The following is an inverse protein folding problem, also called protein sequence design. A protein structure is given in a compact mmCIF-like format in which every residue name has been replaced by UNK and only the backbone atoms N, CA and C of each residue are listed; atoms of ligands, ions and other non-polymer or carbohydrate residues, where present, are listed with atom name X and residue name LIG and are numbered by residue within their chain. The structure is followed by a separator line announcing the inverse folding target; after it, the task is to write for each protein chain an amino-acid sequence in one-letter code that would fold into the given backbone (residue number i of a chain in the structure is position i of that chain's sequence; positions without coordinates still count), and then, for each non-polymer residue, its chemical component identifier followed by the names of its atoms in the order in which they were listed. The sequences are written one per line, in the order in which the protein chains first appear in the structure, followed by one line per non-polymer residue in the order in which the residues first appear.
data_IF_721305482995
#
_entry.id   IF_721305482995
#
_cell.length_a   1.000
_cell.length_b   1.000
_cell.length_c   1.000
_cell.angle_alpha   90.00
_cell.angle_beta   90.00
_cell.angle_gamma   90.00
#
_symmetry.space_group_name_H-M   'P 1'
#
loop_
_entity.id
_entity.type
_entity.pdbx_description
1 polymer ?
#
# COMPACT_ATOMS: atom_id res chain seq x y z
N UNK A 1 -4.46 -21.64 25.45
CA UNK A 1 -5.04 -21.19 24.00
C UNK A 1 -3.79 -20.81 23.31
N UNK A 2 -3.48 -21.34 22.21
CA UNK A 2 -1.94 -21.15 21.32
C UNK A 2 -2.00 -19.72 20.78
N UNK A 3 -0.91 -19.46 20.08
CA UNK A 3 -0.51 -18.09 19.82
C UNK A 3 -1.19 -17.76 18.73
N UNK A 4 -2.02 -18.77 18.12
CA UNK A 4 -2.46 -17.97 16.77
C UNK A 4 -4.23 -17.60 17.64
N UNK A 5 -4.61 -18.32 18.71
CA UNK A 5 -6.15 -17.74 18.73
C UNK A 5 -5.88 -16.56 19.59
N UNK A 6 -4.56 -16.61 20.31
CA UNK A 6 -4.87 -14.55 20.62
C UNK A 6 -4.54 -13.94 19.40
N UNK A 7 -3.95 -13.92 18.12
CA UNK A 7 -3.82 -13.30 17.23
C UNK A 7 -5.02 -13.34 16.54
N UNK A 8 -5.80 -13.76 16.03
CA UNK A 8 -7.10 -14.05 15.65
C UNK A 8 -7.96 -13.10 16.66
N UNK A 9 -7.97 -13.24 17.72
CA UNK A 9 -8.86 -12.50 18.69
C UNK A 9 -7.93 -10.85 18.53
N UNK A 10 -7.08 -10.62 18.19
CA UNK A 10 -6.59 -9.31 18.17
C UNK A 10 -7.10 -9.24 16.26
N UNK A 11 -7.04 -9.57 15.71
CA UNK A 11 -7.44 -9.18 14.48
C UNK A 11 -8.68 -8.80 14.39
N UNK A 12 -9.42 -9.83 14.82
CA UNK A 12 -10.78 -9.70 14.55
C UNK A 12 -11.52 -8.19 15.49
N UNK A 13 -10.92 -7.60 16.52
CA UNK A 13 -10.96 -6.96 17.51
C UNK A 13 -10.13 -5.75 16.61
N UNK A 14 -9.69 -5.67 15.86
CA UNK A 14 -9.36 -4.21 14.58
C UNK A 14 -10.17 -4.55 13.50
N UNK A 15 -11.15 -5.95 13.01
CA UNK A 15 -11.20 -5.35 11.79
C UNK A 15 -11.76 -4.32 10.84
N UNK A 16 -12.64 -3.73 12.21
CA UNK A 16 -12.78 -2.23 11.05
C UNK A 16 -11.66 -1.14 10.57
N UNK A 17 -10.39 -1.26 11.59
CA UNK A 17 -9.73 -0.76 10.91
C UNK A 17 -8.65 -1.04 9.76
N UNK A 18 -8.71 -2.52 9.64
CA UNK A 18 -8.31 -3.16 8.38
C UNK A 18 -9.18 -2.87 7.32
N UNK A 19 -10.48 -2.56 7.46
CA UNK A 19 -11.80 -2.02 6.81
C UNK A 19 -11.04 -0.79 6.07
N UNK A 20 -11.35 0.50 7.15
CA UNK A 20 -10.91 1.64 6.69
C UNK A 20 -9.88 1.52 5.98
N UNK A 21 -8.58 1.21 6.10
CA UNK A 21 -7.33 1.07 6.12
C UNK A 21 -7.57 0.75 4.23
N UNK A 22 -8.11 -0.80 3.85
CA UNK A 22 -8.78 -0.85 2.35
C UNK A 22 -9.47 0.07 1.78
N UNK A 23 -10.30 0.78 2.36
CA UNK A 23 -10.95 1.59 2.17
C UNK A 23 -10.40 2.77 1.20
N UNK A 24 -9.21 3.21 2.56
CA UNK A 24 -8.26 4.54 1.73
C UNK A 24 -7.54 4.27 0.68
N UNK A 25 -6.87 3.24 0.63
CA UNK A 25 -6.39 2.25 -0.38
C UNK A 25 -7.11 2.19 -1.75
N UNK A 26 -8.54 1.77 -1.71
CA UNK A 26 -9.54 1.76 -3.15
C UNK A 26 -9.46 3.14 -3.44
N UNK A 27 -10.02 4.45 -2.63
CA UNK A 27 -10.14 5.14 -2.97
C UNK A 27 -9.43 6.36 -3.89
N UNK A 28 -8.09 5.63 -3.87
CA UNK A 28 -7.16 6.03 -4.79
C UNK A 28 -6.78 5.14 -6.00
N UNK A 29 -7.68 5.67 -7.20
CA UNK A 29 -7.71 4.90 -8.47
C UNK A 29 -6.50 4.55 -9.04
N UNK A 30 -6.07 3.16 -9.59
CA UNK A 30 -5.16 2.85 -10.07
C UNK A 30 -6.09 2.20 -11.54
N UNK A 31 -5.52 3.18 -12.59
CA UNK A 31 -6.72 2.95 -13.71
C UNK A 31 -5.81 1.61 -14.39
N UNK A 32 -6.69 0.86 -14.58
CA UNK A 32 -7.02 -0.36 -15.90
C UNK A 32 -6.74 0.08 -17.03
N UNK A 33 -5.74 -0.02 -17.69
CA UNK A 33 -4.63 0.91 -18.51
C UNK A 33 -5.42 2.11 -18.89
N UNK A 34 -4.54 3.65 -18.24
CA UNK A 34 -3.18 3.25 -18.40
C UNK A 34 -2.16 3.06 -17.49
N UNK A 35 -2.71 2.50 -15.97
CA UNK A 35 -1.79 2.47 -14.84
C UNK A 35 -1.13 3.23 -14.53
N UNK A 36 -1.73 4.29 -14.19
CA UNK A 36 -1.02 5.13 -13.35
C UNK A 36 -1.09 5.15 -11.78
N UNK A 37 -0.13 4.87 -11.35
CA UNK A 37 -0.08 4.02 -9.92
C UNK A 37 0.83 4.91 -8.77
N UNK A 38 1.47 5.93 -9.57
CA UNK A 38 2.11 6.71 -8.14
C UNK A 38 1.49 7.17 -7.49
N UNK A 39 0.24 8.08 -7.34
CA UNK A 39 -0.92 8.09 -6.48
C UNK A 39 -1.28 7.35 -5.67
N UNK A 40 -1.17 6.33 -5.83
CA UNK A 40 -1.91 4.74 -4.89
C UNK A 40 -0.68 4.49 -4.04
N UNK A 41 0.82 4.56 -4.41
CA UNK A 41 1.75 4.66 -3.73
C UNK A 41 2.34 5.74 -2.59
N UNK A 42 1.66 6.82 -3.30
CA UNK A 42 1.84 8.13 -2.54
C UNK A 42 1.35 8.54 -1.12
N UNK A 43 -0.24 7.70 -1.48
CA UNK A 43 -1.08 7.62 -0.41
C UNK A 43 -0.92 6.55 0.20
N UNK A 44 -0.74 5.25 -0.34
CA UNK A 44 -0.16 4.65 0.45
C UNK A 44 1.21 4.78 1.57
N UNK A 45 2.16 4.95 1.20
CA UNK A 45 3.45 5.49 1.89
C UNK A 45 2.63 6.62 3.23
N UNK A 46 2.16 7.04 3.12
CA UNK A 46 1.16 8.41 3.93
C UNK A 46 0.48 7.30 5.04
N UNK A 47 -0.38 6.68 4.62
CA UNK A 47 -0.88 5.62 5.47
C UNK A 47 -0.21 4.75 6.65
N UNK A 48 0.82 4.18 5.72
CA UNK A 48 1.94 3.58 6.35
C UNK A 48 2.36 4.10 7.54
N UNK A 49 2.55 5.78 7.57
CA UNK A 49 3.45 6.29 8.46
C UNK A 49 2.22 6.55 10.45
N UNK A 50 1.23 6.35 9.46
CA UNK A 50 0.33 6.57 11.11
C UNK A 50 0.79 4.98 11.89
N UNK A 51 1.22 3.86 11.38
CA UNK A 51 1.31 2.61 11.96
C UNK A 51 3.12 2.72 12.11
N UNK A 52 3.56 3.48 12.27
CA UNK A 52 4.77 4.16 12.60
C UNK A 52 6.10 3.21 11.22
N UNK A 53 5.64 3.39 10.13
CA UNK A 53 6.59 2.60 9.17
C UNK A 53 6.78 3.88 8.36
N UNK A 54 7.95 4.02 8.08
CA UNK A 54 8.51 4.74 6.77
C UNK A 54 8.98 4.09 5.84
N UNK A 55 8.24 4.44 4.17
CA UNK A 55 7.95 3.92 3.07
C UNK A 55 9.05 4.62 2.47
N UNK A 56 10.32 3.77 1.95
CA UNK A 56 11.09 4.11 0.77
C UNK A 56 10.42 3.95 -0.28
N UNK A 57 10.55 5.22 -1.18
CA UNK A 57 10.13 5.33 -2.30
C UNK A 57 10.76 4.99 -3.72
N UNK A 58 10.74 4.53 -4.52
CA UNK A 58 11.33 3.53 -5.64
C UNK A 58 10.56 4.13 -7.09
N UNK A 59 10.69 5.21 -7.94
CA UNK A 59 9.95 5.78 -8.73
C UNK A 59 10.79 4.85 -9.94
N UNK A 60 9.88 3.79 -10.42
CA UNK A 60 10.27 3.95 -11.99
C UNK A 60 10.31 4.57 -13.28
N UNK A 61 11.74 4.51 -13.63
CA UNK A 61 12.13 4.94 -14.88
C UNK A 61 10.65 5.56 -15.82
N UNK A 62 10.19 6.34 -16.31
CA UNK A 62 9.22 6.50 -16.64
C UNK A 62 9.32 5.80 -18.27
N UNK A 63 10.58 5.60 -19.24
CA UNK A 63 10.05 5.54 -20.04
C UNK A 63 10.31 3.83 -19.85
N UNK A 64 10.77 2.94 -18.98
CA UNK A 64 10.37 1.41 -18.83
C UNK A 64 9.10 1.62 -18.17
N UNK A 65 8.22 2.11 -17.69
CA UNK A 65 6.92 1.79 -17.27
C UNK A 65 5.76 2.04 -18.50
N UNK A 66 6.31 2.81 -19.45
CA UNK A 66 5.66 3.02 -21.18
C UNK A 66 5.81 1.89 -21.52
N UNK A 67 6.95 1.37 -21.56
CA UNK A 67 7.75 0.47 -22.23
C UNK A 67 6.64 -0.95 -22.20
N UNK A 68 6.03 -0.81 -21.05
CA UNK A 68 5.17 -1.77 -20.35
C UNK A 68 3.74 -1.19 -20.91
N UNK A 69 3.29 -0.23 -21.14
CA UNK A 69 1.86 -0.07 -21.50
C UNK A 69 1.57 1.00 -20.35
N UNK A 70 2.12 1.27 -19.40
CA UNK A 70 1.61 2.05 -18.10
C UNK A 70 2.63 3.36 -17.69
N UNK A 71 1.68 4.17 -17.20
CA UNK A 71 2.10 5.96 -17.00
C UNK A 71 2.88 5.63 -15.87
N UNK A 72 2.43 5.50 -14.93
CA UNK A 72 3.68 5.92 -13.86
C UNK A 72 3.48 4.21 -12.44
N UNK A 73 4.50 4.47 -12.29
CA UNK A 73 4.37 3.15 -10.88
C UNK A 73 5.72 3.47 -9.88
N UNK A 74 5.48 3.63 -8.94
CA UNK A 74 6.40 3.91 -7.85
C UNK A 74 6.42 2.76 -6.34
N UNK A 75 7.67 1.99 -6.29
CA UNK A 75 8.01 1.16 -5.33
C UNK A 75 7.96 1.31 -4.00
N UNK A 76 7.38 1.34 -2.86
CA UNK A 76 7.42 0.90 -1.98
C UNK A 76 7.85 -0.24 -1.26
N UNK A 77 9.19 0.39 0.00
CA UNK A 77 9.73 -0.71 0.94
C UNK A 77 10.10 0.05 2.20
N UNK A 78 9.57 -0.91 2.96
CA UNK A 78 9.71 -0.97 4.19
C UNK A 78 10.16 -1.73 5.10
N UNK A 79 11.52 -1.19 5.95
CA UNK A 79 12.09 -2.04 6.29
C UNK A 79 12.17 -2.11 8.14
N UNK A 80 11.83 -3.45 8.44
CA UNK A 80 12.28 -3.36 10.30
C UNK A 80 13.54 -4.03 10.35
N UNK A 81 14.19 -3.26 11.52
CA UNK A 81 15.47 -3.32 12.24
C UNK A 81 15.14 -3.82 13.09
#
# INVERSE_FOLDING_TARGET
MTDYNKLDAWIDAHFDEEVKFLQELVRVPTDTPPGNNAPHAERTAELLKDFGFEAEKHAVPEQEVKDYGLESITNLIVRRQ
#
